data_IF_323253567816
#
_entry.id   IF_323253567816
#
_cell.length_a   1.000
_cell.length_b   1.000
_cell.length_c   1.000
_cell.angle_alpha   90.00
_cell.angle_beta   90.00
_cell.angle_gamma   90.00
#
_symmetry.space_group_name_H-M   'P 1'
#
loop_
_entity.id
_entity.type
_entity.pdbx_description
1 polymer ?
#
# COMPACT_ATOMS: atom_id res chain seq x y z
N UNK A 1 26.25 48.36 7.91
CA UNK A 1 27.62 48.00 7.56
C UNK A 1 28.16 46.81 8.32
N UNK A 2 28.73 45.57 7.66
CA UNK A 2 29.35 44.61 8.58
C UNK A 2 29.82 44.47 9.86
N UNK A 3 28.87 43.32 10.50
CA UNK A 3 29.20 42.44 11.52
C UNK A 3 31.08 41.37 11.54
N UNK A 4 31.78 41.33 12.08
CA UNK A 4 32.98 40.79 11.89
C UNK A 4 32.77 38.91 12.01
N UNK A 5 33.64 38.38 11.68
CA UNK A 5 34.01 37.06 11.73
C UNK A 5 35.10 36.74 12.82
N UNK A 6 34.54 35.23 13.42
CA UNK A 6 35.63 35.28 14.76
C UNK A 6 35.76 33.52 13.92
N UNK A 7 37.02 33.58 13.69
CA UNK A 7 37.63 32.17 13.59
C UNK A 7 38.24 31.76 14.84
N UNK A 8 37.91 30.40 15.72
CA UNK A 8 39.42 29.97 16.56
C UNK A 8 38.73 27.97 16.82
N UNK A 9 39.68 27.31 16.37
CA UNK A 9 40.28 26.18 17.21
C UNK A 9 39.69 25.38 17.64
N UNK A 10 39.41 23.75 17.76
CA UNK A 10 40.21 23.00 18.28
C UNK A 10 40.38 21.80 16.84
N UNK A 11 41.76 21.47 16.46
CA UNK A 11 41.74 20.14 16.10
C UNK A 11 43.08 19.41 16.81
N UNK A 12 42.89 18.00 16.75
CA UNK A 12 43.33 17.00 17.76
C UNK A 12 43.06 15.66 17.91
N UNK A 13 43.33 14.92 16.78
CA UNK A 13 44.32 13.87 16.15
C UNK A 13 44.85 13.01 17.34
N UNK A 14 44.54 11.94 17.07
CA UNK A 14 45.07 10.51 18.09
C UNK A 14 44.49 9.47 16.86
N UNK A 15 44.31 8.65 16.18
CA UNK A 15 44.93 7.49 15.98
C UNK A 15 44.86 6.12 16.44
N UNK A 16 44.69 5.33 15.46
CA UNK A 16 45.06 3.94 15.47
C UNK A 16 43.64 2.56 15.32
N UNK A 17 43.37 2.02 14.62
CA UNK A 17 43.96 0.58 14.12
C UNK A 17 43.58 -0.37 13.93
N UNK A 18 43.23 -0.93 13.77
CA UNK A 18 42.91 -2.79 13.45
C UNK A 18 42.08 -3.45 12.05
N UNK A 19 42.43 -3.74 11.66
CA UNK A 19 41.69 -4.29 10.34
C UNK A 19 43.04 -5.29 9.29
N UNK A 20 43.21 -6.45 9.61
CA UNK A 20 44.12 -7.41 9.07
C UNK A 20 43.76 -9.37 9.52
N UNK A 21 43.44 -9.94 8.39
CA UNK A 21 43.60 -11.06 8.70
C UNK A 21 43.19 -12.47 9.22
N UNK A 22 41.93 -13.09 8.47
CA UNK A 22 42.62 -14.70 7.98
C UNK A 22 41.02 -15.34 7.51
N UNK A 23 40.82 -15.28 6.41
CA UNK A 23 41.26 -16.30 5.70
C UNK A 23 41.01 -17.64 5.44
N UNK A 24 40.10 -18.03 4.86
CA UNK A 24 40.07 -19.39 3.84
C UNK A 24 40.13 -20.87 4.23
N UNK A 25 39.42 -21.92 4.47
CA UNK A 25 39.05 -22.64 3.28
C UNK A 25 38.29 -24.16 3.65
N UNK A 26 37.40 -24.25 1.96
CA UNK A 26 36.72 -25.40 1.31
C UNK A 26 36.25 -27.07 2.33
N UNK A 27 35.65 -27.52 2.14
CA UNK A 27 35.25 -28.79 1.54
C UNK A 27 33.88 -29.14 0.57
N UNK A 28 33.79 -29.93 -0.25
CA UNK A 28 32.96 -30.71 -1.18
C UNK A 28 32.36 -31.41 -0.81
N UNK A 29 30.89 -31.39 -1.46
CA UNK A 29 30.55 -32.87 -1.05
C UNK A 29 29.01 -33.52 -1.15
N UNK A 30 28.61 -33.86 -2.66
CA UNK A 30 27.28 -33.71 -2.93
C UNK A 30 26.47 -35.31 -2.77
N UNK A 31 25.27 -35.15 -2.20
CA UNK A 31 24.58 -36.18 -2.09
C UNK A 31 23.34 -36.23 -2.84
N UNK A 32 23.07 -36.74 -4.28
CA UNK A 32 21.47 -37.76 -4.75
C UNK A 32 20.55 -38.67 -3.96
N UNK A 33 19.88 -38.62 -3.70
CA UNK A 33 19.20 -39.83 -2.75
C UNK A 33 17.44 -39.81 -3.18
N UNK A 34 16.79 -39.91 -3.90
CA UNK A 34 15.73 -40.89 -3.52
C UNK A 34 14.35 -40.29 -2.92
N UNK A 35 13.15 -40.04 -4.57
CA UNK A 35 11.89 -39.73 -4.00
C UNK A 35 11.13 -41.47 -3.30
N UNK A 36 10.51 -41.13 -2.88
CA UNK A 36 9.10 -42.31 -2.95
C UNK A 36 7.85 -41.48 -3.20
N UNK A 37 7.00 -41.97 -3.99
CA UNK A 37 6.25 -43.17 -3.74
C UNK A 37 4.56 -42.79 -4.23
N UNK A 38 4.38 -42.72 -5.30
CA UNK A 38 2.85 -42.79 -5.14
C UNK A 38 2.01 -43.27 -4.92
N UNK A 39 0.61 -43.05 -4.16
CA UNK A 39 -0.31 -44.19 -4.33
C UNK A 39 -0.98 -43.47 -5.72
N UNK A 40 -2.36 -44.12 -6.62
CA UNK A 40 -2.85 -45.17 -6.24
C UNK A 40 -4.54 -45.25 -7.07
N UNK A 41 -4.83 -45.10 -8.32
CA UNK A 41 -5.98 -45.46 -9.07
C UNK A 41 -7.38 -45.34 -7.90
N UNK A 42 -8.02 -44.50 -8.15
CA UNK A 42 -9.42 -44.32 -7.85
C UNK A 42 -10.43 -43.97 -9.12
N UNK A 43 -11.23 -44.59 -9.81
CA UNK A 43 -11.36 -44.24 -11.02
C UNK A 43 -13.24 -43.92 -10.70
N UNK A 44 -13.50 -42.28 -11.20
CA UNK A 44 -14.53 -41.85 -11.48
C UNK A 44 -14.69 -41.33 -12.99
N UNK A 45 -15.54 -42.12 -13.26
CA UNK A 45 -15.56 -41.55 -15.20
C UNK A 45 -15.80 -40.07 -15.57
N UNK A 46 -14.69 -39.28 -15.87
CA UNK A 46 -15.03 -37.68 -16.17
C UNK A 46 -14.55 -38.14 -17.73
N UNK A 47 -14.94 -38.01 -19.03
CA UNK A 47 -14.69 -38.32 -20.50
C UNK A 47 -14.26 -36.85 -20.72
N UNK A 48 -12.88 -36.97 -21.35
CA UNK A 48 -11.61 -36.38 -21.41
C UNK A 48 -12.45 -34.88 -22.29
N UNK A 49 -12.34 -34.01 -21.53
CA UNK A 49 -12.80 -32.77 -22.51
C UNK A 49 -12.19 -32.58 -23.65
N UNK A 50 -12.99 -32.46 -24.41
CA UNK A 50 -12.45 -32.07 -26.16
C UNK A 50 -12.08 -30.57 -25.73
N UNK A 51 -10.36 -30.76 -25.78
CA UNK A 51 -10.04 -29.24 -25.81
C UNK A 51 -9.82 -28.88 -27.16
N UNK A 52 -10.35 -28.24 -27.88
CA UNK A 52 -10.75 -27.94 -29.01
C UNK A 52 -9.10 -27.01 -29.69
N UNK A 53 -8.83 -26.70 -30.82
CA UNK A 53 -7.11 -26.72 -31.33
C UNK A 53 -6.95 -25.25 -30.73
N UNK A 54 -5.91 -24.98 -30.20
CA UNK A 54 -5.10 -24.02 -29.51
C UNK A 54 -4.89 -23.09 -30.29
N UNK A 55 -5.51 -21.37 -30.14
CA UNK A 55 -5.55 -20.61 -30.94
C UNK A 55 -4.00 -20.14 -31.71
N UNK A 56 -4.54 -19.47 -33.07
CA UNK A 56 -3.30 -19.73 -33.78
C UNK A 56 -2.45 -18.45 -33.20
N UNK A 57 -2.80 -17.99 -32.38
CA UNK A 57 -1.77 -16.80 -31.85
C UNK A 57 -1.00 -16.88 -30.44
N UNK A 58 0.51 -16.62 -30.15
CA UNK A 58 0.64 -16.50 -28.86
C UNK A 58 0.54 -15.25 -28.25
N UNK A 59 -0.53 -14.87 -27.33
CA UNK A 59 -0.47 -14.09 -26.41
C UNK A 59 0.19 -13.97 -25.39
N UNK A 60 -0.04 -13.07 -24.30
CA UNK A 60 0.24 -12.74 -22.63
C UNK A 60 -0.99 -13.48 -21.82
N UNK A 61 -0.78 -13.63 -20.76
CA UNK A 61 -2.12 -14.00 -20.01
C UNK A 61 -2.48 -12.98 -19.68
N UNK A 62 -3.87 -13.16 -19.44
CA UNK A 62 -4.91 -12.31 -19.39
C UNK A 62 -5.20 -11.80 -20.80
N UNK A 63 -5.34 -12.41 -22.14
CA UNK A 63 -5.92 -11.97 -23.20
C UNK A 63 -6.75 -13.28 -23.93
N UNK A 64 -7.24 -14.27 -22.81
CA UNK A 64 -7.98 -15.08 -23.16
C UNK A 64 -9.24 -14.98 -21.91
N UNK A 65 -10.43 -15.00 -22.70
CA UNK A 65 -11.36 -15.58 -21.93
C UNK A 65 -11.77 -16.70 -22.21
N UNK A 66 -12.62 -17.39 -20.95
CA UNK A 66 -13.62 -18.32 -21.29
C UNK A 66 -15.03 -18.73 -20.63
N UNK A 67 -15.62 -18.25 -21.11
CA UNK A 67 -17.22 -18.94 -20.80
C UNK A 67 -17.88 -19.93 -21.17
N UNK A 68 -18.74 -20.10 -20.29
CA UNK A 68 -19.86 -21.37 -21.01
C UNK A 68 -21.06 -20.62 -22.07
N UNK A 69 -20.84 -21.07 -22.83
CA UNK A 69 -22.19 -21.15 -23.75
C UNK A 69 -23.45 -21.30 -23.34
N UNK A 70 -24.71 -20.20 -23.14
CA UNK A 70 -25.57 -20.53 -22.05
C UNK A 70 -26.89 -21.51 -22.89
N UNK A 71 -26.84 -21.49 -24.49
CA UNK A 71 -27.59 -22.25 -25.40
C UNK A 71 -26.92 -23.55 -25.66
N UNK A 72 -25.78 -24.35 -25.89
CA UNK A 72 -25.18 -25.69 -25.87
C UNK A 72 -24.14 -26.05 -24.77
N UNK A 73 -24.40 -25.24 -23.58
CA UNK A 73 -23.49 -25.50 -22.32
C UNK A 73 -21.78 -25.93 -22.51
N UNK A 74 -21.42 -25.58 -23.70
CA UNK A 74 -20.01 -25.91 -24.00
C UNK A 74 -19.27 -24.87 -23.58
N UNK A 75 -18.07 -25.12 -22.73
CA UNK A 75 -16.54 -24.11 -22.56
C UNK A 75 -16.45 -23.76 -23.39
N UNK A 76 -16.51 -22.65 -24.14
CA UNK A 76 -15.87 -21.47 -25.35
C UNK A 76 -14.39 -20.77 -24.72
N UNK A 77 -13.34 -21.05 -25.49
CA UNK A 77 -12.27 -20.62 -25.06
C UNK A 77 -12.22 -19.66 -26.34
N UNK A 78 -12.23 -18.21 -25.87
CA UNK A 78 -11.58 -16.78 -27.35
C UNK A 78 -10.71 -16.44 -26.50
N UNK A 79 -9.36 -16.02 -27.38
CA UNK A 79 -8.42 -15.75 -27.55
C UNK A 79 -8.34 -14.43 -28.53
N UNK A 80 -8.10 -13.13 -27.66
CA UNK A 80 -8.43 -12.31 -28.45
C UNK A 80 -6.80 -11.58 -29.22
N UNK A 81 -6.82 -12.06 -30.56
CA UNK A 81 -5.07 -11.59 -30.96
C UNK A 81 -5.27 -9.96 -31.73
N UNK A 82 -4.48 -9.30 -31.32
CA UNK A 82 -4.31 -8.01 -31.68
C UNK A 82 -4.23 -7.81 -33.10
N UNK A 83 -4.97 -7.62 -34.24
CA UNK A 83 -4.76 -6.86 -35.31
C UNK A 83 -6.33 -7.23 -36.41
N UNK A 84 -7.04 -8.29 -35.80
CA UNK A 84 -8.54 -8.94 -36.56
C UNK A 84 -9.37 -7.33 -36.70
N UNK A 85 -9.21 -6.89 -37.96
CA UNK A 85 -10.20 -5.90 -38.32
C UNK A 85 -11.34 -6.55 -39.00
N UNK A 86 -11.93 -7.40 -38.63
CA UNK A 86 -13.22 -7.64 -38.94
C UNK A 86 -14.22 -6.42 -39.68
N UNK A 87 -14.50 -6.97 -40.92
CA UNK A 87 -15.18 -5.59 -41.85
C UNK A 87 -16.54 -6.39 -41.89
N UNK A 88 -17.37 -5.92 -40.64
CA UNK A 88 -18.80 -5.45 -40.97
C UNK A 88 -19.89 -4.80 -41.49
N UNK A 89 -20.23 -4.65 -42.70
CA UNK A 89 -21.31 -4.36 -43.39
C UNK A 89 -22.25 -3.68 -42.18
N UNK A 90 -23.38 -2.88 -41.69
CA UNK A 90 -24.51 -2.80 -41.40
C UNK A 90 -25.11 -0.78 -41.41
N UNK A 91 -25.95 -1.41 -41.45
CA UNK A 91 -26.79 0.30 -42.44
C UNK A 91 -26.99 1.00 -41.08
N UNK A 92 -27.11 2.53 -41.78
CA UNK A 92 -27.45 3.51 -41.06
C UNK A 92 -28.59 3.55 -40.70
N UNK A 93 -28.85 3.73 -39.73
CA UNK A 93 -30.27 4.01 -39.27
C UNK A 93 -30.39 5.29 -38.43
N UNK A 94 -31.15 6.32 -39.52
CA UNK A 94 -30.98 7.61 -38.93
C UNK A 94 -32.39 8.16 -37.74
N UNK A 95 -31.12 7.91 -36.67
CA UNK A 95 -31.69 8.28 -35.60
C UNK A 95 -30.93 9.91 -35.17
N UNK A 96 -32.17 10.52 -34.91
CA UNK A 96 -31.64 11.95 -34.33
C UNK A 96 -31.64 12.07 -32.69
N UNK A 97 -30.23 11.73 -32.42
CA UNK A 97 -29.69 11.45 -31.27
C UNK A 97 -29.77 13.13 -30.43
N UNK A 98 -30.49 13.87 -29.94
CA UNK A 98 -29.72 14.87 -29.23
C UNK A 98 -28.92 13.95 -28.02
N UNK A 99 -27.27 14.78 -28.23
CA UNK A 99 -26.45 14.17 -27.39
C UNK A 99 -26.56 14.64 -25.68
N UNK A 100 -26.49 13.77 -24.73
CA UNK A 100 -26.45 13.60 -23.41
C UNK A 100 -24.87 13.59 -23.41
N UNK A 101 -24.00 14.33 -22.48
CA UNK A 101 -22.60 13.85 -22.27
C UNK A 101 -22.37 12.66 -22.06
N UNK A 102 -22.60 11.74 -23.52
CA UNK A 102 -22.08 10.17 -23.71
C UNK A 102 -20.29 9.86 -24.03
N UNK A 103 -20.34 9.20 -22.85
CA UNK A 103 -18.44 8.54 -23.03
C UNK A 103 -18.16 7.86 -24.08
N UNK A 104 -17.01 7.62 -25.11
CA UNK A 104 -16.95 6.76 -25.53
C UNK A 104 -15.71 5.81 -25.72
N UNK A 105 -14.63 6.84 -25.00
CA UNK A 105 -13.19 6.34 -24.73
C UNK A 105 -12.57 6.58 -23.31
N UNK A 106 -12.33 4.96 -22.38
CA UNK A 106 -12.75 5.25 -20.86
C UNK A 106 -11.34 6.28 -19.92
N UNK A 107 -10.59 7.33 -20.64
CA UNK A 107 -9.55 8.34 -19.84
C UNK A 107 -9.47 9.38 -20.71
N UNK A 108 -9.35 10.58 -19.14
CA UNK A 108 -9.64 11.54 -19.31
C UNK A 108 -11.04 12.53 -20.06
N UNK A 109 -11.99 11.46 -19.61
CA UNK A 109 -12.92 12.48 -20.23
C UNK A 109 -14.04 13.57 -19.30
N UNK A 110 -14.77 14.59 -19.64
CA UNK A 110 -15.12 15.22 -18.87
C UNK A 110 -16.51 16.08 -19.64
N UNK A 111 -17.80 16.46 -18.78
CA UNK A 111 -18.12 17.36 -19.46
C UNK A 111 -18.26 18.78 -19.41
N UNK A 112 -18.28 19.14 -20.02
CA UNK A 112 -17.90 21.29 -20.63
C UNK A 112 -20.13 21.48 -20.83
N UNK A 113 -20.55 22.15 -19.83
CA UNK A 113 -21.80 22.60 -20.20
C UNK A 113 -22.55 21.22 -21.08
N UNK A 114 -23.25 21.31 -22.78
CA UNK A 114 -23.65 20.13 -23.22
C UNK A 114 -22.54 19.33 -24.31
N UNK A 115 -21.03 19.86 -24.46
CA UNK A 115 -19.94 19.56 -24.81
C UNK A 115 -19.47 18.17 -23.69
N UNK A 116 -19.40 16.74 -24.74
CA UNK A 116 -18.40 15.84 -24.08
C UNK A 116 -16.74 15.99 -24.90
N UNK A 117 -15.83 16.43 -23.50
CA UNK A 117 -14.97 16.89 -23.98
C UNK A 117 -13.95 15.78 -23.03
N UNK A 118 -12.53 15.56 -24.00
CA UNK A 118 -11.31 15.01 -23.46
C UNK A 118 -10.20 15.87 -23.75
N UNK A 119 -9.15 15.31 -22.85
CA UNK A 119 -7.97 16.13 -22.91
C UNK A 119 -6.92 15.13 -22.01
N UNK A 120 -5.90 15.88 -22.46
CA UNK A 120 -4.57 15.74 -21.70
C UNK A 120 -3.47 16.55 -21.14
N UNK A 121 -3.17 16.61 -19.81
CA UNK A 121 -2.80 17.46 -18.69
C UNK A 121 -1.54 16.79 -17.91
N UNK A 122 -0.32 16.96 -18.03
CA UNK A 122 0.37 17.57 -19.32
C UNK A 122 0.17 16.76 -20.56
N UNK A 123 -0.22 17.74 -21.69
CA UNK A 123 -0.10 16.80 -23.31
C UNK A 123 0.78 15.83 -23.58
N UNK A 124 0.83 15.25 -24.61
CA UNK A 124 1.37 14.29 -25.05
C UNK A 124 2.48 14.96 -26.08
N UNK A 125 2.13 16.34 -26.42
CA UNK A 125 2.95 17.30 -27.39
C UNK A 125 2.66 18.46 -26.21
N UNK A 126 4.23 18.71 -26.41
CA UNK A 126 4.30 19.92 -25.35
C UNK A 126 5.11 21.17 -26.41
N UNK A 127 5.08 21.08 -27.54
CA UNK A 127 5.30 22.03 -28.53
C UNK A 127 4.62 22.43 -29.46
N UNK A 128 3.54 22.50 -29.57
CA UNK A 128 2.30 22.16 -30.42
C UNK A 128 2.71 23.36 -31.34
N UNK A 129 2.10 23.59 -32.92
CA UNK A 129 2.30 24.78 -33.89
C UNK A 129 1.08 25.84 -33.45
N UNK A 130 -0.04 25.59 -32.52
CA UNK A 130 -0.92 26.25 -32.34
C UNK A 130 -0.41 27.51 -31.02
N UNK A 131 0.63 27.19 -30.48
CA UNK A 131 1.45 27.77 -29.34
C UNK A 131 2.59 28.71 -29.86
N UNK A 132 3.17 28.16 -31.11
CA UNK A 132 4.27 28.90 -31.35
C UNK A 132 3.74 30.51 -31.05
N UNK A 133 5.04 31.17 -30.90
CA UNK A 133 5.31 32.82 -30.55
C UNK A 133 4.22 33.07 -29.42
N UNK A 134 3.12 32.08 -29.20
CA UNK A 134 2.89 32.20 -27.90
C UNK A 134 3.81 32.26 -26.71
N UNK A 135 4.43 33.21 -25.66
CA UNK A 135 5.13 32.82 -24.36
C UNK A 135 4.29 32.44 -23.24
N UNK A 136 5.28 31.46 -22.84
CA UNK A 136 5.39 30.18 -22.08
C UNK A 136 4.92 31.51 -20.43
N UNK A 137 3.88 31.52 -20.00
CA UNK A 137 3.20 32.48 -19.05
C UNK A 137 4.31 32.39 -17.39
N UNK A 138 4.60 30.72 -17.46
CA UNK A 138 5.76 31.22 -16.06
C UNK A 138 6.27 29.68 -16.18
N UNK A 139 7.32 29.99 -15.45
CA UNK A 139 8.65 28.36 -15.31
C UNK A 139 7.97 27.20 -15.57
N UNK A 140 6.25 27.01 -14.62
CA UNK A 140 6.17 26.10 -14.52
C UNK A 140 4.61 25.83 -15.04
N UNK A 141 5.02 26.28 -15.96
CA UNK A 141 3.88 25.97 -16.78
C UNK A 141 4.16 24.75 -17.21
N UNK A 142 2.68 24.40 -17.95
CA UNK A 142 2.99 23.14 -19.14
C UNK A 142 2.12 23.20 -20.33
N UNK A 143 2.43 22.69 -21.18
CA UNK A 143 1.29 22.56 -21.91
C UNK A 143 -0.12 21.58 -21.95
N UNK A 144 -0.92 21.71 -21.98
CA UNK A 144 -2.49 20.79 -21.77
C UNK A 144 -2.78 21.01 -22.92
N UNK A 145 -3.87 19.73 -23.30
CA UNK A 145 -4.50 19.88 -24.67
C UNK A 145 -5.94 19.50 -24.00
N UNK A 146 -6.77 19.87 -24.91
CA UNK A 146 -8.24 19.55 -24.66
C UNK A 146 -9.35 19.48 -26.37
N UNK A 147 -9.88 18.59 -26.83
CA UNK A 147 -11.14 18.72 -27.73
C UNK A 147 -12.46 18.07 -26.91
N UNK A 148 -13.04 19.05 -27.50
CA UNK A 148 -14.46 19.22 -27.25
C UNK A 148 -15.68 18.86 -28.40
N UNK A 149 -16.42 18.18 -28.07
CA UNK A 149 -17.73 17.64 -29.31
C UNK A 149 -19.00 18.24 -28.45
N UNK A 150 -19.24 18.82 -29.54
CA UNK A 150 -20.93 19.62 -29.09
C UNK A 150 -22.34 18.89 -30.03
N UNK A 151 -23.00 19.34 -29.02
CA UNK A 151 -24.45 18.86 -29.61
C UNK A 151 -24.33 18.76 -31.18
N UNK A 152 -24.37 19.81 -31.81
CA UNK A 152 -24.26 20.06 -33.03
C UNK A 152 -22.94 19.38 -34.12
N UNK A 153 -21.97 18.25 -33.83
CA UNK A 153 -21.25 17.83 -34.05
C UNK A 153 -20.13 18.74 -34.35
N UNK A 154 -19.84 20.11 -33.89
CA UNK A 154 -19.02 21.06 -34.52
C UNK A 154 -18.04 19.88 -32.83
N UNK A 155 -16.51 20.23 -33.27
CA UNK A 155 -15.14 19.42 -32.53
C UNK A 155 -14.41 20.74 -32.58
N UNK A 156 -13.81 21.29 -30.95
CA UNK A 156 -12.78 22.37 -30.59
C UNK A 156 -12.23 21.80 -29.93
N UNK A 157 -10.74 21.97 -30.49
CA UNK A 157 -9.54 21.13 -30.10
C UNK A 157 -9.09 22.69 -30.02
N UNK A 158 -8.18 22.82 -28.49
CA UNK A 158 -7.56 23.78 -28.02
C UNK A 158 -6.30 23.25 -27.26
N UNK A 159 -5.30 24.00 -27.78
CA UNK A 159 -3.76 23.57 -26.95
C UNK A 159 -3.59 25.21 -25.64
N UNK A 160 -3.13 24.74 -25.05
CA UNK A 160 -3.13 26.04 -24.43
C UNK A 160 -2.02 25.76 -22.63
N UNK A 161 -1.27 26.89 -22.10
CA UNK A 161 -0.62 27.18 -20.90
C UNK A 161 -1.49 26.71 -19.88
N UNK A 162 -1.18 26.25 -19.15
CA UNK A 162 -1.78 25.94 -18.27
C UNK A 162 -0.71 25.70 -17.04
N UNK A 163 -0.84 26.22 -15.53
CA UNK A 163 -0.36 25.89 -14.33
C UNK A 163 -0.75 24.89 -13.51
N UNK A 164 -2.31 24.78 -14.11
CA UNK A 164 -3.05 23.38 -13.11
C UNK A 164 -2.81 22.46 -13.58
N UNK A 165 -2.15 21.12 -13.50
CA UNK A 165 -2.01 20.30 -12.94
C UNK A 165 -3.73 20.23 -12.63
N UNK A 166 -4.60 19.05 -14.05
CA UNK A 166 -5.87 18.85 -13.29
C UNK A 166 -6.09 18.66 -11.93
N UNK A 167 -7.13 19.48 -10.79
CA UNK A 167 -6.83 18.85 -9.22
C UNK A 167 -7.37 17.42 -9.68
N UNK A 168 -6.99 16.01 -9.14
CA UNK A 168 -7.04 14.64 -9.09
C UNK A 168 -8.53 14.85 -8.77
N UNK A 169 -9.42 13.83 -8.81
CA UNK A 169 -10.41 13.59 -8.09
C UNK A 169 -10.54 13.79 -6.55
N UNK A 170 -11.31 14.07 -5.89
CA UNK A 170 -10.87 13.95 -4.27
C UNK A 170 -10.74 12.42 -3.89
N UNK A 171 -11.05 11.37 -4.22
CA UNK A 171 -10.93 10.43 -4.21
C UNK A 171 -9.02 9.89 -3.85
N UNK A 172 -8.72 10.33 -5.25
CA UNK A 172 -6.89 10.39 -5.61
C UNK A 172 -6.40 11.33 -4.56
N UNK A 173 -6.97 12.40 -4.35
CA UNK A 173 -6.29 13.23 -3.49
C UNK A 173 -6.34 12.87 -2.07
N UNK A 174 -7.89 12.18 -1.84
CA UNK A 174 -7.73 11.55 -0.04
C UNK A 174 -6.71 10.41 -0.38
N UNK A 175 -6.55 9.17 -1.86
CA UNK A 175 -5.44 8.47 -1.43
C UNK A 175 -4.19 8.92 -1.20
N UNK A 176 -3.74 9.91 -1.69
CA UNK A 176 -2.33 10.47 -1.69
C UNK A 176 -2.10 11.20 -0.03
N UNK A 177 -3.27 11.82 0.30
CA UNK A 177 -3.36 12.41 1.65
C UNK A 177 -2.95 11.30 2.69
N UNK A 178 -3.69 10.08 2.37
CA UNK A 178 -3.69 8.78 3.34
C UNK A 178 -2.36 7.93 3.26
N UNK A 179 -1.38 8.06 1.97
CA UNK A 179 -0.42 7.37 1.89
C UNK A 179 0.97 8.54 2.09
N UNK A 180 0.79 9.80 3.38
CA UNK A 180 1.43 10.66 3.22
C UNK A 180 1.44 10.25 4.87
N UNK A 181 0.41 9.64 5.45
CA UNK A 181 0.28 9.22 6.79
C UNK A 181 1.69 8.63 7.24
N UNK A 182 2.22 9.10 8.10
CA UNK A 182 3.60 8.32 8.72
C UNK A 182 3.26 7.82 9.76
N UNK A 183 3.50 6.75 10.95
CA UNK A 183 3.27 6.07 11.95
C UNK A 183 4.47 6.30 12.62
N UNK A 184 4.59 7.00 13.77
CA UNK A 184 5.91 7.45 14.73
C UNK A 184 6.33 5.96 15.36
N UNK A 185 7.47 5.97 15.43
CA UNK A 185 8.46 4.75 15.83
C UNK A 185 7.96 4.61 17.84
N UNK A 186 7.82 3.64 17.98
CA UNK A 186 8.19 3.44 19.10
C UNK A 186 8.83 1.74 19.60
N UNK A 187 8.63 2.19 20.89
CA UNK A 187 9.03 0.74 21.56
C UNK A 187 7.96 0.11 22.48
N UNK A 188 7.62 -1.37 22.36
CA UNK A 188 7.01 -1.87 23.25
C UNK A 188 7.69 -1.97 24.64
N UNK A 189 7.34 -0.91 25.86
CA UNK A 189 7.87 -1.32 27.00
C UNK A 189 6.74 -2.24 28.23
N UNK A 190 7.43 -2.87 28.76
CA UNK A 190 6.19 -3.75 29.99
C UNK A 190 7.24 -3.80 31.16
N UNK A 191 6.21 -3.77 32.17
CA UNK A 191 6.34 -3.96 33.75
C UNK A 191 5.84 -5.13 34.27
N UNK A 192 6.78 -5.86 35.26
CA UNK A 192 7.69 -5.79 35.77
C UNK A 192 9.12 -5.47 34.87
N UNK A 193 9.86 -4.27 35.28
CA UNK A 193 11.24 -4.44 34.19
C UNK A 193 11.88 -5.47 34.38
N UNK A 194 12.30 -5.75 32.79
CA UNK A 194 13.55 -7.08 32.84
C UNK A 194 13.01 -8.49 32.82
N UNK A 195 11.98 -8.72 33.52
CA UNK A 195 11.33 -10.34 34.15
C UNK A 195 10.05 -9.90 34.50
N UNK A 196 9.26 -10.94 34.14
CA UNK A 196 7.59 -10.99 34.50
C UNK A 196 7.61 -12.17 35.14
N UNK A 197 6.49 -12.81 35.70
CA UNK A 197 6.02 -14.31 35.81
C UNK A 197 4.67 -14.62 35.84
N UNK A 198 4.81 -16.05 35.65
CA UNK A 198 3.81 -16.71 35.15
C UNK A 198 2.62 -16.61 36.45
N UNK A 199 1.30 -16.46 36.12
CA UNK A 199 0.05 -16.04 36.71
C UNK A 199 0.27 -14.49 36.97
N UNK A 200 1.44 -13.30 36.93
CA UNK A 200 1.47 -11.93 37.33
C UNK A 200 0.84 -11.29 36.23
N UNK A 201 0.33 -10.04 36.23
CA UNK A 201 0.23 -8.94 35.59
C UNK A 201 1.46 -8.63 34.80
N UNK A 202 1.44 -8.88 33.56
CA UNK A 202 2.67 -7.99 32.86
C UNK A 202 1.76 -6.65 32.33
N UNK A 203 2.25 -5.58 32.21
CA UNK A 203 2.02 -4.49 32.20
C UNK A 203 2.41 -3.73 30.32
N UNK A 204 1.76 -2.99 29.69
CA UNK A 204 2.10 -2.61 28.36
C UNK A 204 2.08 -1.46 28.31
N UNK A 205 2.89 -0.69 26.91
CA UNK A 205 2.49 0.94 26.96
C UNK A 205 3.73 1.36 25.76
N UNK A 206 3.73 1.80 24.69
CA UNK A 206 4.09 2.20 23.70
C UNK A 206 5.10 3.29 23.91
N UNK A 207 5.95 3.24 24.74
CA UNK A 207 6.65 4.54 24.59
C UNK A 207 7.82 4.73 23.41
N UNK A 208 7.00 6.43 23.69
CA UNK A 208 7.86 7.24 22.32
C UNK A 208 6.89 7.31 21.24
N UNK A 209 5.62 6.34 21.05
CA UNK A 209 4.58 6.88 19.99
C UNK A 209 3.77 8.55 20.08
N UNK A 210 4.22 9.17 21.44
CA UNK A 210 2.96 10.58 21.35
C UNK A 210 1.69 9.68 21.70
N UNK A 211 0.85 10.84 21.79
CA UNK A 211 -0.62 10.88 22.03
C UNK A 211 -1.39 11.89 20.88
N UNK A 212 -0.15 12.70 19.40
CA UNK A 212 -1.12 13.76 18.82
C UNK A 212 -1.61 12.82 17.65
N UNK A 213 -2.37 13.29 17.00
CA UNK A 213 -2.71 13.15 15.49
C UNK A 213 -1.41 13.01 14.86
N UNK A 214 -1.64 12.63 13.22
CA UNK A 214 -0.74 12.31 12.27
C UNK A 214 -1.38 13.15 11.22
N UNK A 215 -1.31 13.81 11.04
CA UNK A 215 -1.48 14.29 9.60
C UNK A 215 -0.97 14.47 8.03
N UNK A 216 -1.54 13.81 7.20
CA UNK A 216 -1.11 13.76 5.85
C UNK A 216 -1.60 14.63 5.07
N UNK A 217 -1.50 15.87 3.80
CA UNK A 217 -2.23 16.26 3.10
C UNK A 217 -1.37 16.30 1.81
N UNK A 218 -2.94 16.03 0.52
CA UNK A 218 -2.14 16.15 -0.56
C UNK A 218 -2.15 17.24 -1.40
N UNK A 219 -1.31 17.61 -2.26
CA UNK A 219 -0.93 18.93 -3.12
C UNK A 219 -2.31 19.68 -3.32
N UNK A 220 -3.54 19.42 -3.09
CA UNK A 220 -4.80 19.82 -3.65
C UNK A 220 -5.47 20.60 -2.48
N UNK A 221 -5.25 20.05 -1.32
CA UNK A 221 -5.49 20.45 0.01
C UNK A 221 -6.70 19.01 0.64
N UNK A 222 -6.53 18.35 0.00
CA UNK A 222 -7.46 17.06 1.00
C UNK A 222 -6.35 16.55 2.09
N UNK A 223 -6.87 16.95 3.72
CA UNK A 223 -6.19 16.00 4.57
C UNK A 223 -7.00 14.66 5.35
N UNK A 224 -5.90 14.09 5.05
CA UNK A 224 -5.96 12.72 5.58
C UNK A 224 -5.45 13.31 7.62
N UNK A 225 -6.83 12.55 8.21
CA UNK A 225 -6.19 12.85 9.92
C UNK A 225 -6.25 11.92 10.75
N UNK A 226 -5.02 11.46 11.15
CA UNK A 226 -5.00 9.38 11.93
C UNK A 226 -4.94 10.26 13.45
N UNK A 227 -5.93 9.75 13.73
CA UNK A 227 -6.46 9.92 15.33
C UNK A 227 -5.81 8.47 16.25
N UNK A 228 -5.12 8.44 17.45
CA UNK A 228 -4.71 7.18 18.08
C UNK A 228 -5.92 7.06 18.59
N UNK A 229 -6.21 5.69 18.48
CA UNK A 229 -6.89 4.65 18.97
C UNK A 229 -6.74 3.75 20.18
N UNK A 230 -6.39 2.55 19.61
CA UNK A 230 -5.91 1.74 20.57
C UNK A 230 -4.87 0.74 20.29
N UNK A 231 -4.07 0.14 20.97
CA UNK A 231 -2.55 -0.51 20.60
C UNK A 231 -3.04 -1.91 20.71
N UNK A 232 -3.04 -3.22 19.62
CA UNK A 232 -2.89 -4.53 19.72
C UNK A 232 -1.31 -5.00 20.24
N UNK A 233 -1.75 -6.09 20.92
CA UNK A 233 0.13 -6.67 21.54
C UNK A 233 -0.54 -8.24 21.36
N UNK A 234 0.64 -8.66 21.19
CA UNK A 234 0.84 -10.07 20.99
C UNK A 234 1.62 -10.23 21.68
N UNK A 235 1.25 -11.24 22.90
CA UNK A 235 2.29 -11.88 24.29
C UNK A 235 3.46 -12.73 23.10
N UNK A 236 3.30 -13.10 22.47
CA UNK A 236 4.27 -14.33 21.97
C UNK A 236 4.83 -15.57 22.69
N UNK A 237 3.52 -15.82 23.32
CA UNK A 237 3.19 -17.06 23.72
C UNK A 237 2.51 -18.45 23.24
N UNK A 238 1.85 -17.50 21.92
CA UNK A 238 0.92 -18.04 21.46
C UNK A 238 -0.67 -18.20 21.48
N UNK A 239 -0.55 -16.70 22.46
CA UNK A 239 -2.22 -16.33 22.74
C UNK A 239 -2.45 -15.28 21.54
N UNK A 240 -4.09 -15.17 22.02
CA UNK A 240 -4.75 -14.42 20.93
C UNK A 240 -3.55 -12.42 21.15
N UNK A 241 -4.31 -12.00 20.13
CA UNK A 241 -3.78 -10.63 20.20
C UNK A 241 -4.83 -10.11 21.06
N UNK A 242 -4.26 -9.27 22.05
CA UNK A 242 -4.92 -8.35 23.10
C UNK A 242 -5.09 -6.92 22.65
N UNK A 243 -6.47 -6.67 22.31
CA UNK A 243 -6.92 -4.95 22.60
C UNK A 243 -6.65 -4.42 23.56
N UNK A 244 -5.88 -3.19 23.80
CA UNK A 244 -5.70 -2.06 24.54
C UNK A 244 -5.97 -0.85 24.67
N UNK A 245 -6.12 0.15 25.64
CA UNK A 245 -6.58 1.18 25.02
C UNK A 245 -5.15 1.81 24.94
N UNK A 246 -5.12 3.54 24.30
CA UNK A 246 -3.61 3.93 23.54
C UNK A 246 -3.13 4.39 25.37
N UNK A 247 -1.86 4.15 25.41
CA UNK A 247 -1.02 4.10 26.50
C UNK A 247 0.67 4.76 25.45
N UNK A 248 1.09 5.78 25.92
CA UNK A 248 2.40 5.72 25.64
C UNK A 248 3.34 6.22 26.98
N UNK A 249 2.78 6.10 27.97
CA UNK A 249 3.49 5.79 29.40
C UNK A 249 2.76 4.47 30.33
N UNK A 250 3.65 4.49 31.22
CA UNK A 250 3.75 3.47 31.86
C UNK A 250 2.05 3.92 32.70
N UNK A 251 1.35 2.48 32.91
CA UNK A 251 -0.15 2.24 32.75
C UNK A 251 -0.40 0.86 33.76
N UNK A 252 -1.46 0.63 33.97
CA UNK A 252 -1.91 -0.42 34.59
C UNK A 252 -3.40 -0.84 33.21
N UNK A 253 -3.14 -0.33 32.76
CA UNK A 253 -4.94 -0.12 31.43
C UNK A 253 -4.20 -1.43 30.71
N UNK A 254 -3.81 -1.81 30.36
CA UNK A 254 -3.14 -3.23 29.22
C UNK A 254 -2.20 -4.04 29.66
N UNK A 255 -2.69 -4.96 30.11
CA UNK A 255 -2.46 -5.86 30.74
C UNK A 255 -2.29 -7.20 30.22
N UNK A 256 -1.31 -8.43 30.57
CA UNK A 256 -1.87 -10.20 30.33
C UNK A 256 -1.10 -10.36 31.24
N UNK A 257 -1.54 -11.89 32.14
CA UNK A 257 -0.72 -12.85 32.92
C UNK A 257 -0.35 -13.65 31.87
N UNK A 258 1.01 -13.95 32.03
CA UNK A 258 1.43 -15.13 31.05
C UNK A 258 0.75 -16.65 31.89
N UNK A 259 0.39 -17.44 31.25
CA UNK A 259 0.09 -18.96 31.73
C UNK A 259 1.35 -19.83 32.23
N UNK A 260 2.40 -19.55 31.27
CA UNK A 260 3.68 -20.75 31.54
C UNK A 260 4.46 -19.60 31.14
N UNK A 261 5.97 -20.06 31.63
CA UNK A 261 7.33 -19.87 31.79
C UNK A 261 7.90 -19.77 30.46
N UNK A 262 8.69 -18.83 29.59
CA UNK A 262 9.34 -18.79 28.82
C UNK A 262 10.14 -19.52 27.97
N UNK A 263 10.16 -20.77 28.93
CA UNK A 263 10.93 -21.67 28.46
C UNK A 263 11.11 -22.31 26.81
N UNK A 264 10.41 -22.05 25.83
CA UNK A 264 9.40 -22.41 25.02
C UNK A 264 10.00 -21.66 24.48
N UNK A 265 10.57 -19.93 24.90
CA UNK A 265 10.20 -18.73 23.90
C UNK A 265 11.74 -18.81 22.80
N UNK A 266 11.28 -18.45 21.91
CA UNK A 266 12.52 -18.01 20.54
C UNK A 266 13.02 -17.00 20.70
N UNK A 267 13.07 -15.75 21.62
CA UNK A 267 14.20 -14.85 22.09
C UNK A 267 14.96 -15.43 23.34
N UNK A 268 16.00 -14.44 23.42
CA UNK A 268 17.02 -15.12 25.07
C UNK A 268 17.17 -13.66 25.16
N UNK A 269 17.29 -13.55 26.14
CA UNK A 269 17.57 -12.11 27.31
C UNK A 269 18.63 -13.47 28.08
N UNK A 270 19.98 -12.24 28.23
CA UNK A 270 21.09 -13.20 29.63
C UNK A 270 21.29 -14.42 29.38
N UNK A 271 20.68 -15.00 28.09
CA UNK A 271 21.46 -15.98 27.76
C UNK A 271 20.07 -16.80 28.46
N UNK A 272 18.94 -16.74 28.72
CA UNK A 272 17.97 -17.29 28.82
C UNK A 272 16.46 -17.09 28.22
N UNK A 273 15.63 -18.36 27.78
CA UNK A 273 14.74 -18.10 26.42
C UNK A 273 13.44 -17.14 26.92
N UNK A 274 13.16 -16.19 26.41
CA UNK A 274 12.18 -15.60 26.41
C UNK A 274 11.09 -15.21 25.26
N UNK A 275 9.86 -15.01 25.46
CA UNK A 275 8.91 -14.69 24.30
C UNK A 275 9.17 -13.59 23.46
N UNK A 276 8.79 -13.70 22.67
CA UNK A 276 9.22 -12.37 20.76
C UNK A 276 7.75 -11.98 21.40
N UNK A 277 7.37 -11.27 22.38
CA UNK A 277 6.01 -10.24 22.24
C UNK A 277 5.99 -9.20 21.30
N UNK A 278 5.19 -8.80 20.49
CA UNK A 278 5.50 -7.54 19.72
C UNK A 278 3.84 -6.78 19.53
N UNK A 279 3.89 -5.50 19.52
CA UNK A 279 3.37 -4.20 19.27
C UNK A 279 2.57 -3.99 17.90
N UNK A 280 1.42 -3.26 17.75
CA UNK A 280 1.12 -2.35 17.05
C UNK A 280 0.31 -1.33 16.89
N UNK A 281 0.55 0.51 16.85
CA UNK A 281 -0.27 1.30 17.06
C UNK A 281 -1.49 0.65 15.85
N UNK A 282 -2.75 1.26 16.01
CA UNK A 282 -3.70 1.40 15.35
C UNK A 282 -4.55 3.01 15.69
N UNK A 283 -4.71 3.18 14.64
CA UNK A 283 -5.33 4.75 14.65
C UNK A 283 -6.52 4.95 13.56
N UNK A 284 -7.75 5.47 13.96
CA UNK A 284 -8.94 6.04 12.82
C UNK A 284 -8.64 7.14 12.35
N UNK A 285 -8.68 6.68 10.52
CA UNK A 285 -8.40 7.63 10.20
C UNK A 285 -9.88 8.63 9.19
N UNK A 286 -9.79 9.65 9.50
CA UNK A 286 -10.97 10.78 9.00
C UNK A 286 -9.96 11.26 7.75
N UNK A 287 -11.42 11.65 6.93
CA UNK A 287 -10.38 12.76 6.04
C UNK A 287 -11.33 14.04 5.40
N UNK A 288 -10.65 15.39 5.63
CA UNK A 288 -11.12 16.37 5.47
C UNK A 288 -10.47 17.56 4.65
N UNK A 289 -11.54 18.51 3.50
CA UNK A 289 -11.26 18.94 2.72
C UNK A 289 -12.19 20.51 2.83
N UNK A 290 -10.95 21.38 2.93
CA UNK A 290 -11.00 22.95 3.71
C UNK A 290 -11.81 22.73 4.99
N UNK A 291 -11.31 22.16 5.74
CA UNK A 291 -11.49 22.08 7.02
C UNK A 291 -13.05 21.39 7.32
N UNK A 292 -13.45 21.01 6.88
CA UNK A 292 -15.00 20.35 6.29
C UNK A 292 -14.53 18.77 6.21
N UNK A 293 -15.24 17.58 6.96
CA UNK A 293 -15.13 16.72 7.02
C UNK A 293 -15.68 16.03 5.60
N UNK A 294 -14.88 15.28 4.97
CA UNK A 294 -15.17 14.24 3.87
C UNK A 294 -15.09 12.82 3.40
N UNK A 295 -16.61 12.59 3.44
CA UNK A 295 -17.21 10.87 3.16
C UNK A 295 -16.71 10.62 1.97
N UNK A 296 -15.61 9.42 1.87
CA UNK A 296 -15.63 8.69 -0.07
C UNK A 296 -15.58 7.53 0.27
N UNK A 297 -16.30 6.93 -0.39
CA UNK A 297 -16.64 5.34 0.01
C UNK A 297 -15.23 4.77 -0.82
N UNK A 298 -15.11 3.49 -0.27
CA UNK A 298 -13.88 3.11 -0.32
C UNK A 298 -12.21 3.25 0.18
N UNK A 299 -12.72 4.24 1.20
CA UNK A 299 -11.12 4.58 1.37
C UNK A 299 -10.85 3.78 2.91
N UNK A 300 -8.87 3.63 3.21
CA UNK A 300 -9.25 3.02 4.07
C UNK A 300 -9.63 4.30 5.62
N UNK A 301 -10.50 3.51 6.77
CA UNK A 301 -10.78 4.15 7.84
C UNK A 301 -9.56 3.61 8.77
N UNK A 302 -8.76 3.03 8.98
CA UNK A 302 -7.90 2.52 9.39
C UNK A 302 -6.32 2.75 8.86
N UNK A 303 -5.33 3.44 9.95
CA UNK A 303 -3.81 3.35 9.81
C UNK A 303 -2.91 2.15 10.83
N UNK A 304 -2.28 1.69 10.50
CA UNK A 304 -1.78 0.22 11.49
C UNK A 304 -0.05 0.77 11.14
N UNK A 305 0.69 1.10 12.48
CA UNK A 305 1.88 0.81 12.30
C UNK A 305 2.60 -0.59 11.92
N UNK A 306 3.69 -0.68 11.64
CA UNK A 306 4.58 -1.90 11.50
C UNK A 306 4.17 -2.84 12.98
N UNK A 307 4.71 -3.59 12.93
CA UNK A 307 5.27 -4.54 14.54
C UNK A 307 6.13 -4.40 15.19
N UNK A 308 6.30 -3.84 16.30
CA UNK A 308 7.63 -3.50 16.82
C UNK A 308 7.82 -4.64 18.10
N UNK A 309 8.87 -5.44 18.15
CA UNK A 309 9.00 -6.60 18.53
C UNK A 309 9.73 -6.06 20.13
N UNK A 310 9.25 -6.82 20.96
CA UNK A 310 10.89 -6.72 22.49
C UNK A 310 10.40 -8.33 23.12
N UNK A 311 11.72 -8.94 23.56
CA UNK A 311 11.58 -9.88 24.32
C UNK A 311 11.16 -9.72 25.67
N UNK A 312 10.53 -10.88 26.00
CA UNK A 312 9.69 -10.79 27.60
C UNK A 312 10.04 -12.24 28.00
N UNK A 313 11.39 -11.79 29.33
CA UNK A 313 11.52 -13.32 29.71
C UNK A 313 10.31 -13.75 30.99
N UNK A 314 10.14 -14.51 31.14
CA UNK A 314 8.21 -15.44 32.27
C UNK A 314 9.15 -16.20 32.67
N UNK A 315 9.92 -15.87 34.16
CA UNK A 315 9.91 -17.34 34.99
C UNK A 315 8.73 -17.61 35.61
N UNK A 316 8.79 -18.55 36.48
CA UNK A 316 7.84 -19.24 37.43
C UNK A 316 8.15 -19.52 38.46
N UNK A 317 7.45 -18.88 39.53
CA UNK A 317 8.03 -19.48 41.05
C UNK A 317 7.31 -20.35 41.68
N UNK A 318 8.02 -21.32 41.89
CA UNK A 318 7.57 -22.47 43.12
C UNK A 318 7.86 -22.43 43.97
N UNK A 319 7.15 -22.54 45.39
CA UNK A 319 7.93 -22.56 46.37
C UNK A 319 7.34 -24.29 46.90
N UNK A 320 8.89 -24.61 47.42
CA UNK A 320 8.66 -26.08 48.19
C UNK A 320 8.28 -25.26 49.53
N UNK A 321 6.70 -26.06 49.80
CA UNK A 321 6.17 -26.60 51.41
C UNK A 321 6.77 -27.33 52.06
N UNK A 322 7.55 -26.98 52.92
CA UNK A 322 7.88 -27.68 54.03
C UNK A 322 7.16 -28.73 55.31
#
# INVERSE_FOLDING_TARGET
MLTNWSKSRCLNLVVAALAAFLALSVVDGPYAGAAPGAPGESAAGDEPLKIQPAAECSVPPGWTEVHKDEATGEIVTVTHCPGDEDEGDGDQDEGTNEPTCEFYEQYDEFCMGEAACWGNNPAAVQDPDELQGVPKPSPDAHVAYRSCRYPDGTVEDKWYWTTESEEPPLEEQAREAYGLLATPDFTLAFNPPGRTFVNLDTWWWADGAGDGEITGSSAFGVVAIATPDHIEVDPGDGSNIITCDWATSKTDTCRYAYPHASTDGTAQVDGSPAYTARARLVYTVRFENAGEPLELPGLPEQLTSPWEETAVPVGEVQSLVE
#
